data_IF_515027336621
#
_entry.id   IF_515027336621
#
_cell.length_a   1.000
_cell.length_b   1.000
_cell.length_c   1.000
_cell.angle_alpha   90.00
_cell.angle_beta   90.00
_cell.angle_gamma   90.00
#
_symmetry.space_group_name_H-M   'P 1'
#
loop_
_entity.id
_entity.type
_entity.pdbx_description
1 polymer ?
#
# COMPACT_ATOMS: atom_id res chain seq x y z
N UNK A 1 47.49 -16.79 14.69
CA UNK A 1 45.98 -16.96 15.19
C UNK A 1 45.43 -15.96 15.26
N UNK A 2 44.61 -15.16 14.50
CA UNK A 2 43.83 -15.74 13.21
C UNK A 2 43.50 -14.47 12.44
N UNK A 3 43.73 -14.57 11.36
CA UNK A 3 43.16 -13.38 10.45
C UNK A 3 41.87 -13.58 10.18
N UNK A 4 40.81 -12.87 10.36
CA UNK A 4 39.34 -12.92 10.33
C UNK A 4 38.95 -12.07 8.95
N UNK A 5 38.71 -12.56 8.21
CA UNK A 5 38.31 -12.60 6.50
C UNK A 5 36.80 -11.62 6.62
N UNK A 6 36.49 -10.47 6.38
CA UNK A 6 35.89 -9.78 6.59
C UNK A 6 34.94 -10.14 5.29
N UNK A 7 33.63 -10.88 5.00
CA UNK A 7 32.90 -11.03 3.62
C UNK A 7 32.05 -9.39 4.04
N UNK A 8 33.01 -9.01 2.77
CA UNK A 8 31.66 -7.70 2.53
C UNK A 8 31.34 -8.20 0.84
N UNK A 9 29.73 -8.71 1.22
CA UNK A 9 28.48 -8.68 -0.37
C UNK A 9 27.79 -7.08 0.01
N UNK A 10 28.75 -6.71 -1.06
CA UNK A 10 28.14 -5.43 -1.86
C UNK A 10 27.24 -5.81 -2.74
N UNK A 11 26.24 -5.69 -2.97
CA UNK A 11 25.11 -5.55 -4.18
C UNK A 11 25.48 -4.54 -4.40
N UNK A 12 26.41 -4.07 -5.56
CA UNK A 12 25.78 -2.76 -6.12
C UNK A 12 25.07 -3.13 -6.87
N UNK A 13 23.99 -2.60 -6.68
CA UNK A 13 22.96 -2.28 -7.93
C UNK A 13 23.21 -1.14 -8.82
N UNK A 14 23.73 -1.54 -10.32
CA UNK A 14 23.91 0.18 -10.93
C UNK A 14 22.72 -0.14 -11.90
N UNK A 15 22.21 1.24 -11.38
CA UNK A 15 21.07 1.94 -12.23
C UNK A 15 21.73 2.46 -13.12
N UNK A 16 22.11 2.02 -14.05
CA UNK A 16 21.95 3.02 -15.71
C UNK A 16 20.64 3.81 -16.12
N UNK A 17 20.95 4.93 -15.56
CA UNK A 17 20.84 5.99 -16.48
C UNK A 17 20.49 6.24 -17.51
N UNK A 18 19.68 5.85 -18.61
CA UNK A 18 20.14 6.29 -19.99
C UNK A 18 19.62 7.48 -20.20
N UNK A 19 20.49 8.23 -21.00
CA UNK A 19 20.16 9.50 -20.88
C UNK A 19 19.08 10.21 -22.15
N UNK A 20 18.17 11.09 -21.74
CA UNK A 20 17.78 11.87 -22.85
C UNK A 20 18.43 13.14 -23.21
N UNK A 21 18.84 12.98 -24.70
CA UNK A 21 19.94 14.32 -25.14
C UNK A 21 18.46 15.29 -25.56
N UNK A 22 19.22 16.66 -24.90
CA UNK A 22 18.12 17.55 -25.80
C UNK A 22 19.10 18.48 -25.59
N UNK A 23 19.31 19.23 -27.16
CA UNK A 23 20.35 19.70 -27.21
C UNK A 23 19.66 21.56 -26.94
N UNK A 24 20.80 22.18 -26.35
CA UNK A 24 20.46 23.63 -25.63
C UNK A 24 20.82 24.26 -27.50
N UNK A 25 19.98 25.52 -27.72
CA UNK A 25 20.37 26.57 -28.18
C UNK A 25 20.14 28.06 -27.29
N UNK A 26 20.96 28.58 -26.87
CA UNK A 26 20.71 29.80 -25.95
C UNK A 26 21.12 31.11 -27.12
N UNK A 27 19.96 32.27 -27.14
CA UNK A 27 20.22 33.56 -27.65
C UNK A 27 19.26 34.33 -26.60
N UNK A 28 20.13 35.16 -25.66
CA UNK A 28 19.75 36.29 -25.01
C UNK A 28 19.23 37.06 -25.65
N UNK A 29 17.90 37.75 -25.77
CA UNK A 29 18.20 39.60 -25.65
C UNK A 29 16.39 40.21 -25.16
N UNK A 30 16.98 40.95 -23.79
CA UNK A 30 16.21 42.27 -23.50
C UNK A 30 14.92 42.29 -23.68
N UNK A 31 14.47 42.97 -22.75
CA UNK A 31 13.12 43.56 -22.56
C UNK A 31 13.13 45.07 -23.13
N UNK A 32 11.68 45.16 -23.73
CA UNK A 32 11.16 46.39 -23.64
C UNK A 32 9.84 46.76 -23.46
N UNK A 33 9.00 47.23 -22.96
CA UNK A 33 7.70 47.80 -22.57
C UNK A 33 7.48 48.14 -23.38
N UNK A 34 5.94 48.18 -23.89
CA UNK A 34 5.13 49.33 -24.38
C UNK A 34 3.91 49.16 -24.97
N UNK A 35 2.64 49.35 -23.80
CA UNK A 35 1.00 50.00 -24.00
C UNK A 35 0.03 48.91 -25.74
N UNK A 36 -1.17 48.44 -24.49
CA UNK A 36 -2.30 48.77 -25.22
C UNK A 36 -2.50 49.38 -26.47
N UNK A 37 -3.01 48.55 -27.68
CA UNK A 37 -4.44 49.17 -28.05
C UNK A 37 -5.41 48.30 -28.17
N UNK A 38 -6.66 48.21 -27.56
CA UNK A 38 -7.88 47.58 -26.89
C UNK A 38 -8.55 47.91 -28.84
N UNK A 39 -9.16 46.68 -29.13
CA UNK A 39 -10.19 46.23 -30.71
C UNK A 39 -11.22 45.64 -30.50
N UNK A 40 -12.39 46.09 -30.39
CA UNK A 40 -13.75 45.52 -30.43
C UNK A 40 -13.38 44.42 -31.37
N UNK A 41 -14.29 43.20 -31.41
CA UNK A 41 -14.67 42.30 -32.21
C UNK A 41 -15.78 41.25 -31.59
N UNK A 42 -17.12 42.00 -31.57
CA UNK A 42 -18.23 41.00 -31.33
C UNK A 42 -18.40 39.74 -31.65
N UNK A 43 -18.42 38.39 -31.36
CA UNK A 43 -19.69 37.89 -30.90
C UNK A 43 -19.31 36.70 -32.45
N UNK A 44 -19.41 35.61 -32.36
CA UNK A 44 -20.23 34.45 -32.52
C UNK A 44 -19.82 33.24 -30.85
N UNK A 45 -20.25 33.18 -30.10
CA UNK A 45 -20.56 32.05 -29.23
C UNK A 45 -21.04 30.95 -29.77
N UNK A 46 -20.36 29.97 -30.21
CA UNK A 46 -21.41 28.76 -30.04
C UNK A 46 -21.29 28.09 -29.07
N UNK A 47 -22.55 28.77 -28.65
CA UNK A 47 -22.63 27.75 -27.19
C UNK A 47 -22.76 26.12 -27.32
N UNK A 48 -22.09 25.46 -27.40
CA UNK A 48 -22.16 24.14 -26.94
C UNK A 48 -22.70 23.70 -25.41
N UNK A 49 -23.48 24.12 -25.20
CA UNK A 49 -24.38 23.53 -23.93
C UNK A 49 -23.95 21.85 -24.06
N UNK A 50 -22.59 21.52 -23.42
CA UNK A 50 -22.28 19.88 -22.93
C UNK A 50 -22.79 20.52 -21.05
N UNK A 51 -24.14 19.79 -21.43
CA UNK A 51 -24.63 19.34 -19.92
C UNK A 51 -23.27 18.59 -19.56
N UNK A 52 -22.99 19.09 -18.77
CA UNK A 52 -21.48 18.85 -17.40
C UNK A 52 -22.02 17.60 -17.03
N UNK A 53 -21.50 15.99 -17.18
CA UNK A 53 -22.01 14.96 -16.77
C UNK A 53 -22.12 15.40 -15.30
N UNK A 54 -22.78 14.55 -14.14
CA UNK A 54 -22.75 15.06 -12.61
C UNK A 54 -21.17 14.18 -12.33
N UNK A 55 -20.46 14.74 -11.21
CA UNK A 55 -19.43 13.83 -10.91
C UNK A 55 -19.73 12.62 -10.87
N UNK A 56 -19.07 11.43 -10.92
CA UNK A 56 -19.02 10.20 -10.67
C UNK A 56 -17.92 9.30 -10.23
N UNK A 57 -18.21 8.56 -9.93
CA UNK A 57 -17.21 7.19 -9.12
C UNK A 57 -17.11 6.27 -10.96
N UNK A 58 -15.82 5.91 -11.01
CA UNK A 58 -15.09 5.49 -12.54
C UNK A 58 -15.56 4.06 -11.89
N UNK A 59 -16.04 3.13 -12.71
CA UNK A 59 -16.16 1.68 -13.02
C UNK A 59 -14.53 1.20 -13.77
N UNK A 60 -14.90 0.24 -12.99
CA UNK A 60 -12.85 -0.31 -13.38
C UNK A 60 -13.00 -2.25 -12.79
N UNK A 61 -12.14 -2.54 -13.64
CA UNK A 61 -12.02 -4.11 -13.60
C UNK A 61 -10.31 -4.17 -13.58
N UNK A 62 -10.23 -5.16 -12.63
CA UNK A 62 -8.63 -5.73 -13.17
C UNK A 62 -8.25 -6.76 -13.48
N UNK A 63 -7.31 -6.12 -14.56
CA UNK A 63 -6.98 -7.57 -15.64
C UNK A 63 -5.52 -7.51 -15.20
N UNK A 64 -5.20 -8.76 -15.99
CA UNK A 64 -3.79 -9.13 -15.62
C UNK A 64 -3.18 -10.08 -16.82
N UNK A 65 -1.79 -9.36 -16.69
CA UNK A 65 -0.75 -9.96 -18.09
C UNK A 65 0.21 -11.09 -17.96
N UNK A 66 -0.04 -12.22 -17.65
CA UNK A 66 1.23 -13.27 -17.27
C UNK A 66 2.13 -13.55 -18.63
N UNK A 67 3.41 -13.73 -17.96
CA UNK A 67 4.60 -14.52 -18.81
C UNK A 67 4.12 -15.86 -19.02
N UNK A 68 4.16 -16.42 -20.01
CA UNK A 68 4.02 -17.45 -21.27
C UNK A 68 5.26 -18.54 -21.57
N UNK A 69 5.32 -19.12 -21.33
CA UNK A 69 6.33 -20.03 -22.26
C UNK A 69 7.90 -20.20 -21.74
N UNK A 70 8.07 -19.60 -20.61
CA UNK A 70 9.53 -19.80 -19.91
C UNK A 70 9.59 -20.67 -19.05
N UNK A 71 10.91 -21.05 -18.99
CA UNK A 71 10.94 -22.47 -18.31
C UNK A 71 11.83 -22.02 -16.90
N UNK A 72 12.48 -20.69 -16.31
CA UNK A 72 12.75 -20.45 -15.56
C UNK A 72 12.71 -19.26 -14.83
N UNK A 73 11.27 -19.03 -15.45
CA UNK A 73 10.67 -17.67 -15.01
C UNK A 73 9.40 -17.54 -15.16
N UNK A 74 8.68 -17.10 -14.20
CA UNK A 74 7.10 -16.47 -14.16
C UNK A 74 6.76 -15.61 -13.08
N UNK A 75 5.64 -15.39 -13.39
CA UNK A 75 5.22 -13.57 -13.31
C UNK A 75 3.60 -13.47 -14.02
N UNK A 76 3.53 -12.13 -13.37
CA UNK A 76 2.23 -11.23 -13.75
C UNK A 76 1.98 -10.12 -13.28
N UNK A 77 1.69 -9.27 -14.05
CA UNK A 77 1.06 -7.51 -13.97
C UNK A 77 -0.30 -7.41 -13.92
N UNK A 78 -0.64 -7.29 -12.70
CA UNK A 78 -2.05 -6.83 -12.95
C UNK A 78 -2.25 -5.18 -13.14
N UNK A 79 -3.28 -4.95 -13.72
CA UNK A 79 -3.66 -3.37 -14.52
C UNK A 79 -4.98 -3.28 -14.34
N UNK A 80 -5.15 -2.26 -13.39
CA UNK A 80 -6.94 -1.04 -13.47
C UNK A 80 -7.34 -0.91 -15.32
N UNK A 81 -8.21 -1.28 -14.97
CA UNK A 81 -9.27 -0.92 -16.78
C UNK A 81 -10.40 0.12 -16.06
N UNK A 82 -10.50 1.00 -16.56
CA UNK A 82 -11.38 2.26 -16.56
C UNK A 82 -12.80 1.39 -17.57
N UNK A 83 -13.75 0.74 -17.00
CA UNK A 83 -14.92 -0.18 -18.03
C UNK A 83 -16.36 1.19 -18.21
N UNK A 84 -15.87 2.38 -17.69
CA UNK A 84 -17.46 3.37 -18.07
C UNK A 84 -17.30 4.42 -19.11
N UNK A 85 -17.91 5.30 -20.03
CA UNK A 85 -17.76 6.21 -21.01
C UNK A 85 -17.68 7.46 -20.39
N UNK A 86 -17.69 7.45 -19.31
CA UNK A 86 -17.59 8.95 -18.44
C UNK A 86 -16.45 9.35 -18.14
N UNK A 87 -15.48 8.48 -17.95
CA UNK A 87 -14.01 8.98 -17.50
C UNK A 87 -12.86 8.57 -18.22
N UNK A 88 -13.17 8.50 -19.79
CA UNK A 88 -11.99 8.99 -21.13
C UNK A 88 -10.88 8.78 -20.52
N UNK A 89 -10.48 10.69 -19.72
CA UNK A 89 -9.18 10.80 -19.38
C UNK A 89 -8.51 9.85 -18.23
N UNK A 90 -9.10 9.57 -17.33
CA UNK A 90 -8.49 8.83 -16.64
C UNK A 90 -8.79 7.13 -17.15
N UNK A 91 -9.20 6.84 -17.83
CA UNK A 91 -9.03 5.99 -18.59
C UNK A 91 -7.85 5.68 -19.82
N UNK A 92 -7.13 6.83 -20.34
CA UNK A 92 -6.22 7.16 -21.31
C UNK A 92 -5.28 6.83 -20.29
N UNK A 93 -4.80 8.12 -19.02
CA UNK A 93 -3.95 7.83 -18.30
C UNK A 93 -3.59 6.49 -17.60
N UNK A 94 -4.58 5.81 -17.19
CA UNK A 94 -4.34 4.71 -16.73
C UNK A 94 -3.86 3.67 -17.54
N UNK A 95 -4.50 3.51 -18.74
CA UNK A 95 -4.07 2.56 -20.04
C UNK A 95 -2.21 3.07 -20.64
N UNK A 96 -2.25 4.33 -20.37
CA UNK A 96 -0.89 4.61 -21.01
C UNK A 96 0.30 4.08 -19.37
N UNK A 97 -0.02 4.49 -17.87
CA UNK A 97 0.71 3.80 -17.12
C UNK A 97 1.01 2.33 -17.21
N UNK A 98 0.03 1.76 -17.28
CA UNK A 98 0.12 -0.13 -17.20
C UNK A 98 0.71 -0.31 -18.37
N UNK A 99 0.04 0.41 -19.65
CA UNK A 99 1.38 -0.01 -20.75
C UNK A 99 2.60 0.06 -20.99
N UNK A 100 2.99 1.11 -20.06
CA UNK A 100 4.29 1.21 -19.68
C UNK A 100 4.99 0.50 -18.71
N UNK A 101 4.38 -0.66 -17.54
CA UNK A 101 4.67 -1.24 -16.87
C UNK A 101 4.34 -2.52 -17.16
N UNK A 102 3.81 -2.81 -18.36
CA UNK A 102 3.53 -4.36 -19.14
C UNK A 102 4.97 -4.09 -19.65
N UNK A 103 4.98 -3.04 -20.67
CA UNK A 103 6.46 -3.08 -20.97
C UNK A 103 7.76 -3.72 -20.55
N UNK A 104 7.91 -3.00 -19.19
CA UNK A 104 8.77 -3.11 -18.50
C UNK A 104 9.12 -4.23 -17.94
N UNK A 105 8.30 -4.96 -17.58
CA UNK A 105 7.72 -6.49 -17.26
C UNK A 105 8.53 -7.66 -18.39
N UNK A 106 7.80 -7.05 -19.62
CA UNK A 106 7.92 -8.09 -20.67
C UNK A 106 9.67 -7.79 -21.09
N UNK A 107 10.16 -6.74 -20.84
CA UNK A 107 11.09 -6.30 -21.58
C UNK A 107 12.20 -6.97 -20.43
N UNK A 108 12.02 -6.82 -19.37
CA UNK A 108 12.85 -7.81 -18.29
C UNK A 108 13.05 -9.42 -18.33
N UNK A 109 12.03 -9.53 -18.87
CA UNK A 109 11.37 -11.61 -18.89
C UNK A 109 13.08 -12.53 -19.06
N UNK A 110 13.50 -12.03 -20.79
CA UNK A 110 14.59 -13.23 -21.14
C UNK A 110 15.79 -12.59 -20.76
N UNK A 111 16.16 -12.23 -20.12
CA UNK A 111 17.32 -11.77 -19.44
C UNK A 111 16.92 -12.29 -17.72
N UNK A 112 15.56 -12.38 -17.19
CA UNK A 112 15.87 -13.09 -15.88
C UNK A 112 15.67 -14.43 -16.09
N UNK A 113 14.69 -14.61 -17.05
CA UNK A 113 14.58 -16.40 -17.54
C UNK A 113 16.01 -16.81 -17.76
N UNK A 114 16.89 -16.08 -17.90
CA UNK A 114 18.36 -16.43 -18.67
C UNK A 114 19.32 -16.48 -17.26
N UNK A 115 19.10 -15.71 -16.49
CA UNK A 115 20.06 -15.50 -15.32
C UNK A 115 19.78 -16.67 -14.00
N UNK A 116 18.03 -17.05 -14.35
CA UNK A 116 17.74 -17.87 -14.14
C UNK A 116 18.09 -19.13 -14.05
N UNK A 117 18.61 -19.44 -15.24
CA UNK A 117 19.05 -20.57 -15.36
C UNK A 117 20.87 -20.98 -15.12
N UNK A 118 21.86 -19.63 -15.63
CA UNK A 118 22.27 -20.10 -15.21
C UNK A 118 22.60 -20.12 -13.62
N UNK A 119 22.32 -19.52 -12.44
CA UNK A 119 22.12 -20.19 -11.45
C UNK A 119 21.29 -21.35 -11.22
N UNK A 120 20.63 -21.93 -12.26
CA UNK A 120 20.10 -23.10 -11.94
C UNK A 120 21.06 -24.10 -12.30
N UNK A 121 22.05 -23.73 -13.24
CA UNK A 121 23.18 -24.96 -13.80
C UNK A 121 24.23 -24.61 -12.59
N UNK A 122 24.63 -23.38 -11.79
CA UNK A 122 25.47 -23.48 -11.13
C UNK A 122 25.31 -23.90 -9.55
N UNK A 123 23.70 -23.90 -9.48
CA UNK A 123 23.65 -24.79 -8.03
C UNK A 123 23.40 -26.35 -8.40
N UNK A 124 23.32 -26.37 -9.29
CA UNK A 124 23.12 -28.14 -9.73
C UNK A 124 24.78 -28.49 -9.60
N UNK A 125 25.28 -27.60 -10.17
CA UNK A 125 27.09 -28.55 -10.07
C UNK A 125 27.00 -28.35 -8.56
N UNK A 126 27.03 -27.81 -7.91
CA UNK A 126 27.85 -27.06 -6.22
C UNK A 126 26.79 -28.49 -5.52
N UNK A 127 25.80 -28.96 -6.03
CA UNK A 127 24.92 -29.58 -5.15
C UNK A 127 25.32 -31.54 -5.47
N UNK A 128 25.76 -31.26 -6.86
CA UNK A 128 26.51 -32.48 -7.68
C UNK A 128 28.06 -32.76 -6.68
N UNK A 129 28.39 -31.81 -6.31
CA UNK A 129 30.08 -31.80 -5.90
C UNK A 129 29.91 -32.00 -3.96
N UNK A 130 29.02 -31.15 -3.77
CA UNK A 130 28.71 -31.81 -2.38
C UNK A 130 27.95 -32.71 -1.92
N UNK A 131 27.09 -33.57 -2.84
CA UNK A 131 26.72 -34.75 -2.40
C UNK A 131 25.02 -33.93 -1.90
N UNK A 132 24.71 -33.14 -2.28
CA UNK A 132 23.28 -32.53 -1.64
C UNK A 132 22.07 -32.64 -2.57
N UNK A 133 20.86 -32.59 -2.47
CA UNK A 133 19.61 -32.86 -3.19
C UNK A 133 19.79 -30.97 -3.89
N UNK A 134 19.00 -30.89 -4.87
CA UNK A 134 18.82 -30.03 -5.55
C UNK A 134 16.89 -29.97 -6.32
N UNK A 135 16.64 -29.37 -6.15
CA UNK A 135 15.65 -28.45 -6.79
C UNK A 135 15.76 -27.27 -8.04
N UNK A 136 15.22 -27.04 -8.76
CA UNK A 136 15.16 -26.41 -10.15
C UNK A 136 14.22 -25.24 -9.32
N UNK A 137 14.55 -24.02 -9.31
CA UNK A 137 13.30 -23.20 -8.88
C UNK A 137 13.47 -21.95 -10.10
N UNK A 138 12.32 -21.20 -10.38
CA UNK A 138 12.29 -20.23 -10.94
C UNK A 138 12.61 -18.98 -10.28
N UNK A 139 12.87 -17.95 -10.82
CA UNK A 139 12.38 -16.27 -10.83
C UNK A 139 11.03 -16.24 -10.64
N UNK A 140 10.84 -15.34 -9.68
CA UNK A 140 9.55 -14.77 -10.00
C UNK A 140 9.55 -13.01 -9.63
N UNK A 141 8.60 -12.61 -10.63
CA UNK A 141 8.04 -11.50 -9.93
C UNK A 141 6.51 -10.73 -10.80
N UNK A 142 5.85 -11.00 -9.68
CA UNK A 142 4.41 -10.43 -9.62
C UNK A 142 4.29 -9.19 -9.06
N UNK A 143 3.71 -8.32 -10.19
CA UNK A 143 3.05 -6.72 -9.57
C UNK A 143 1.53 -6.87 -9.36
N UNK A 144 0.56 -6.92 -7.90
CA UNK A 144 -0.60 -6.80 -7.86
C UNK A 144 -0.85 -5.15 -7.34
N UNK A 145 -2.16 -5.32 -7.62
CA UNK A 145 -2.82 -4.31 -7.64
C UNK A 145 -3.82 -4.13 -6.46
N UNK A 146 -4.10 -3.31 -5.17
CA UNK A 146 -4.69 -3.21 -4.42
C UNK A 146 -5.43 -1.98 -4.85
N UNK A 147 -6.65 -1.65 -4.75
CA UNK A 147 -7.58 -0.16 -5.22
C UNK A 147 -7.97 -0.05 -3.82
N UNK A 148 -7.35 1.53 -2.79
CA UNK A 148 -7.24 1.79 -1.68
C UNK A 148 -9.08 2.55 -1.67
N UNK A 149 -9.26 3.13 -2.72
CA UNK A 149 -10.71 4.65 -2.87
C UNK A 149 -10.70 4.47 -4.54
N UNK A 150 -11.70 4.89 -4.25
CA UNK A 150 -12.49 4.74 -5.85
C UNK A 150 -13.83 5.76 -5.86
N UNK A 151 -13.32 7.14 -6.00
CA UNK A 151 -15.16 8.08 -5.96
C UNK A 151 -15.12 8.94 -6.82
N UNK A 152 -15.43 10.05 -6.54
CA UNK A 152 -16.00 10.63 -7.74
C UNK A 152 -14.61 11.94 -7.69
N UNK A 153 -13.82 12.09 -6.82
CA UNK A 153 -12.60 12.88 -6.67
C UNK A 153 -11.41 11.90 -7.57
N UNK A 154 -11.10 10.83 -6.49
CA UNK A 154 -9.68 10.18 -6.59
C UNK A 154 -9.97 8.70 -7.24
N UNK A 155 -8.78 8.06 -7.98
CA UNK A 155 -8.54 7.24 -8.19
C UNK A 155 -7.29 6.59 -7.05
N UNK A 156 -7.15 6.11 -5.59
CA UNK A 156 -6.05 5.83 -4.94
C UNK A 156 -5.80 4.21 -5.39
N UNK A 157 -4.53 4.05 -5.66
CA UNK A 157 -4.28 2.38 -5.50
C UNK A 157 -3.00 2.34 -5.04
N UNK A 158 -2.39 1.31 -4.45
CA UNK A 158 -1.20 0.49 -3.79
C UNK A 158 -0.97 -0.75 -5.30
N UNK A 159 0.29 -0.37 -5.88
CA UNK A 159 1.06 -1.92 -6.80
C UNK A 159 2.11 -2.32 -5.41
N UNK A 160 1.50 -3.68 -5.18
CA UNK A 160 2.61 -4.92 -4.37
C UNK A 160 3.65 -5.06 -6.06
N UNK A 161 4.72 -4.87 -5.72
CA UNK A 161 5.58 -5.78 -6.98
C UNK A 161 6.68 -6.86 -6.01
N UNK A 162 5.90 -7.66 -6.24
CA UNK A 162 6.85 -9.33 -5.48
C UNK A 162 7.71 -10.06 -5.91
N UNK A 163 8.84 -9.82 -6.08
CA UNK A 163 10.07 -10.66 -6.55
C UNK A 163 11.11 -11.59 -5.57
N UNK A 164 11.50 -13.07 -6.83
CA UNK A 164 12.42 -14.05 -6.13
C UNK A 164 12.92 -14.41 -7.44
N UNK A 165 14.07 -13.98 -6.81
CA UNK A 165 15.80 -14.36 -7.53
C UNK A 165 16.49 -15.47 -7.09
N UNK A 166 15.62 -16.45 -6.17
CA UNK A 166 16.69 -17.57 -6.04
C UNK A 166 17.81 -17.70 -4.39
N UNK A 167 16.91 -16.56 -3.95
CA UNK A 167 17.66 -15.80 -2.12
C UNK A 167 17.01 -16.50 -1.46
N UNK A 168 17.44 -16.29 0.03
CA UNK A 168 16.15 -17.43 1.47
C UNK A 168 15.21 -16.56 1.40
N UNK A 169 14.98 -15.55 1.11
CA UNK A 169 13.28 -15.21 0.77
C UNK A 169 13.25 -14.23 -0.67
N UNK A 170 11.55 -14.26 -0.44
CA UNK A 170 11.27 -12.96 -1.82
C UNK A 170 12.13 -11.74 -1.22
N UNK A 171 11.53 -10.47 -2.16
CA UNK A 171 11.20 -9.83 -1.53
C UNK A 171 10.23 -8.50 -2.13
N UNK A 172 9.96 -7.88 -1.63
CA UNK A 172 8.53 -6.59 -1.78
C UNK A 172 8.57 -5.24 -1.78
N UNK A 173 7.84 -4.51 -2.69
CA UNK A 173 8.32 -2.96 -2.75
C UNK A 173 6.81 -2.76 -3.22
N UNK A 174 6.62 -1.95 -2.40
CA UNK A 174 4.53 -1.12 -2.52
C UNK A 174 5.34 0.03 -3.04
N UNK A 175 4.47 0.52 -4.18
CA UNK A 175 4.67 1.68 -4.82
C UNK A 175 2.57 2.71 -4.60
N UNK A 176 2.72 3.56 -4.22
CA UNK A 176 1.20 4.21 -3.87
C UNK A 176 1.02 5.26 -5.40
N UNK A 177 -0.07 5.37 -5.64
CA UNK A 177 -0.18 5.77 -6.61
C UNK A 177 -1.37 6.24 -6.40
N UNK A 178 -1.84 7.84 -6.45
CA UNK A 178 -3.23 8.83 -6.96
C UNK A 178 -3.47 9.29 -7.64
N UNK A 179 -4.76 9.04 -8.31
CA UNK A 179 -5.35 9.56 -9.79
C UNK A 179 -6.36 10.47 -9.46
N UNK A 180 -5.98 11.84 -9.93
CA UNK A 180 -7.50 12.67 -9.92
C UNK A 180 -8.56 12.37 -11.27
N UNK A 181 -9.99 12.00 -10.98
CA UNK A 181 -10.90 10.73 -11.62
C UNK A 181 -11.49 11.58 -12.99
N UNK A 182 -11.18 12.99 -12.87
CA UNK A 182 -11.91 13.56 -13.88
C UNK A 182 -10.50 14.26 -14.90
N UNK A 183 -9.26 14.51 -14.25
CA UNK A 183 -8.47 15.14 -15.50
C UNK A 183 -7.46 13.84 -16.12
N UNK A 184 -7.18 12.49 -15.61
CA UNK A 184 -6.61 11.51 -15.76
C UNK A 184 -5.43 11.90 -14.76
N UNK A 185 -4.97 13.17 -14.30
CA UNK A 185 -3.72 13.29 -13.91
C UNK A 185 -3.21 12.95 -12.04
N UNK A 186 -2.08 11.69 -12.31
CA UNK A 186 -1.26 11.63 -11.47
C UNK A 186 -0.79 12.87 -10.18
N UNK A 187 -1.32 12.43 -9.01
CA UNK A 187 -1.23 13.64 -8.26
C UNK A 187 -0.32 12.96 -6.93
N UNK A 188 0.63 14.25 -6.60
CA UNK A 188 1.81 14.49 -6.15
C UNK A 188 1.48 15.09 -4.58
N UNK A 189 2.08 14.86 -3.78
CA UNK A 189 2.45 15.76 -3.05
C UNK A 189 1.90 17.46 -2.95
N UNK A 190 3.02 18.03 -4.18
CA UNK A 190 2.42 19.19 -4.20
C UNK A 190 1.44 19.62 -4.63
N UNK A 191 0.22 18.94 -5.00
CA UNK A 191 -1.10 18.74 -5.50
C UNK A 191 -1.80 18.86 -4.04
N UNK A 192 -1.40 18.49 -2.90
CA UNK A 192 -2.24 18.11 -1.96
C UNK A 192 -2.36 19.66 -1.02
N UNK A 193 -1.40 20.24 -1.30
CA UNK A 193 -0.83 21.47 -0.83
C UNK A 193 0.52 21.99 -0.96
N UNK A 194 0.74 22.60 0.28
CA UNK A 194 2.64 23.06 0.39
C UNK A 194 3.38 21.88 1.16
N UNK A 195 4.27 21.39 -0.01
CA UNK A 195 5.15 20.16 0.72
C UNK A 195 6.02 20.61 1.92
N UNK A 196 6.37 21.59 2.24
CA UNK A 196 7.38 21.59 3.34
C UNK A 196 6.23 21.50 4.74
N UNK A 197 5.35 22.13 4.72
CA UNK A 197 4.23 22.09 5.73
C UNK A 197 4.08 20.69 6.01
N UNK A 198 3.26 20.05 4.52
CA UNK A 198 3.30 18.54 4.69
C UNK A 198 3.84 18.02 5.27
N UNK A 199 5.47 17.80 5.31
CA UNK A 199 6.23 16.91 5.19
C UNK A 199 6.73 17.59 6.79
N UNK A 200 6.66 18.41 7.17
CA UNK A 200 6.81 18.41 8.23
C UNK A 200 5.68 18.12 9.63
N UNK A 201 4.35 18.12 9.17
CA UNK A 201 3.55 17.79 10.12
C UNK A 201 3.28 16.06 9.85
N UNK A 202 3.75 15.46 8.52
CA UNK A 202 3.72 14.24 8.56
C UNK A 202 4.66 13.83 9.69
N UNK A 203 5.78 14.09 9.46
CA UNK A 203 6.61 13.55 10.47
C UNK A 203 6.89 13.88 11.39
N UNK A 204 6.00 14.97 12.19
CA UNK A 204 6.05 15.51 13.54
C UNK A 204 5.12 14.42 13.82
N UNK A 205 3.80 14.08 13.32
CA UNK A 205 2.90 13.29 13.52
C UNK A 205 3.48 11.75 13.54
N UNK A 206 3.92 11.04 12.60
CA UNK A 206 4.77 9.84 12.79
C UNK A 206 5.71 9.67 13.41
N UNK A 207 6.54 10.68 13.81
CA UNK A 207 7.08 10.28 15.24
C UNK A 207 6.55 10.30 17.21
N UNK A 208 5.43 10.95 16.74
CA UNK A 208 4.84 11.25 17.69
C UNK A 208 3.46 9.90 18.11
N UNK A 209 3.45 9.17 16.71
CA UNK A 209 1.97 8.23 16.84
C UNK A 209 2.94 6.87 17.03
N UNK A 210 4.41 7.03 16.76
CA UNK A 210 5.58 5.90 17.27
C UNK A 210 6.13 5.91 18.84
N UNK A 211 5.97 6.82 19.40
CA UNK A 211 6.21 7.44 20.49
C UNK A 211 4.95 7.12 21.84
N UNK A 212 3.98 7.40 21.54
CA UNK A 212 2.69 6.74 21.64
C UNK A 212 1.88 5.39 21.59
N UNK A 213 3.08 4.50 20.55
CA UNK A 213 2.51 3.03 20.43
C UNK A 213 2.96 1.88 21.46
N UNK A 214 2.61 1.32 21.82
CA UNK A 214 3.30 -0.07 22.23
C UNK A 214 4.68 0.07 22.41
N UNK A 215 5.38 -0.43 23.68
CA UNK A 215 6.56 -0.96 23.98
C UNK A 215 7.05 -1.97 22.70
N UNK A 216 6.21 -3.03 22.79
CA UNK A 216 6.25 -4.11 21.54
C UNK A 216 5.94 -3.98 20.51
N UNK A 217 5.76 -3.04 19.89
CA UNK A 217 5.48 -2.41 18.54
C UNK A 217 6.39 -1.87 17.89
N UNK A 218 7.35 -0.55 19.18
CA UNK A 218 8.44 0.08 18.89
C UNK A 218 9.72 -0.40 18.82
N UNK A 219 9.37 -1.87 19.78
CA UNK A 219 10.90 -2.91 19.75
C UNK A 219 10.87 -3.49 18.32
N UNK A 220 10.53 -3.52 17.48
CA UNK A 220 10.57 -3.81 16.27
C UNK A 220 11.49 -3.23 15.23
N UNK A 221 11.21 -1.72 15.56
CA UNK A 221 12.12 -0.82 14.52
C UNK A 221 13.51 -0.98 14.99
N UNK A 222 14.81 -0.13 13.72
CA UNK A 222 15.48 -0.28 14.16
C UNK A 222 16.26 0.75 15.23
N UNK A 223 16.51 0.34 16.47
CA UNK A 223 17.03 1.60 17.52
C UNK A 223 18.47 1.86 17.93
N UNK A 224 19.18 1.13 17.34
CA UNK A 224 20.49 0.75 17.89
C UNK A 224 21.73 1.76 17.32
N UNK A 225 23.05 1.64 17.75
CA UNK A 225 24.56 2.31 17.42
C UNK A 225 24.73 2.47 15.69
N UNK A 226 24.53 1.55 14.79
CA UNK A 226 24.12 1.35 13.66
C UNK A 226 23.06 2.04 12.74
N UNK A 227 21.95 1.85 13.19
CA UNK A 227 20.97 2.55 12.41
C UNK A 227 19.62 2.95 13.19
N UNK A 228 18.94 3.82 12.49
CA UNK A 228 17.85 4.30 13.54
C UNK A 228 17.00 4.89 13.02
N UNK A 229 16.13 4.31 12.81
CA UNK A 229 14.68 4.63 12.16
C UNK A 229 13.80 6.31 11.99
N UNK A 230 14.68 6.98 13.51
CA UNK A 230 14.42 8.23 13.50
C UNK A 230 14.93 9.26 12.76
N UNK A 231 16.19 8.86 12.13
CA UNK A 231 17.36 9.09 10.88
C UNK A 231 16.68 8.91 9.57
N UNK A 232 16.46 7.26 9.71
CA UNK A 232 15.42 7.50 8.26
C UNK A 232 14.28 8.07 7.90
N UNK A 233 13.49 8.71 9.06
CA UNK A 233 12.22 8.88 9.11
C UNK A 233 12.39 10.71 8.63
N UNK A 234 13.57 11.18 9.23
CA UNK A 234 14.06 12.34 8.83
C UNK A 234 14.71 12.60 7.47
N UNK A 235 15.63 11.97 6.92
CA UNK A 235 15.92 11.87 5.26
C UNK A 235 14.67 11.94 4.76
N UNK A 236 13.54 10.78 4.82
CA UNK A 236 12.57 10.69 3.67
C UNK A 236 11.61 12.55 4.14
N UNK A 237 11.53 12.91 5.02
CA UNK A 237 11.01 14.34 4.85
C UNK A 237 11.85 15.14 5.01
N UNK A 238 12.69 15.35 4.48
CA UNK A 238 13.93 16.56 4.30
C UNK A 238 13.96 16.63 2.50
N UNK A 239 14.88 18.01 2.77
CA UNK A 239 14.39 18.39 0.92
C UNK A 239 13.46 18.28 -0.05
N UNK A 240 11.72 18.08 0.61
CA UNK A 240 11.11 17.45 -0.22
C UNK A 240 10.98 16.31 -0.71
N UNK A 241 11.99 15.31 0.16
CA UNK A 241 11.32 14.01 -0.54
C UNK A 241 10.12 13.35 0.38
N UNK A 242 9.27 12.02 0.09
CA UNK A 242 8.75 11.74 1.18
C UNK A 242 8.84 10.25 0.29
N UNK A 243 8.59 9.44 1.35
CA UNK A 243 8.43 8.03 1.16
C UNK A 243 7.37 7.91 0.31
N UNK A 244 7.15 6.38 -0.13
CA UNK A 244 6.35 5.90 -0.83
C UNK A 244 4.69 6.48 -0.64
N UNK A 245 3.90 7.14 -1.21
CA UNK A 245 2.12 7.39 -0.59
C UNK A 245 1.33 7.79 -1.20
N UNK A 246 -0.39 7.11 -0.99
CA UNK A 246 -1.23 7.38 -1.47
C UNK A 246 -1.89 8.14 -0.10
N UNK A 247 -3.43 8.42 -1.29
CA UNK A 247 -4.76 8.88 -0.40
C UNK A 247 -5.19 7.76 -0.15
N UNK A 248 -5.86 7.55 1.18
CA UNK A 248 -6.58 6.73 2.16
C UNK A 248 -7.71 7.42 2.15
N UNK A 249 -8.93 6.81 2.68
CA UNK A 249 -10.22 7.58 3.27
C UNK A 249 -9.90 8.53 4.24
N UNK A 250 -9.21 8.51 5.01
CA UNK A 250 -8.66 9.02 6.05
C UNK A 250 -7.51 10.28 5.99
N UNK A 251 -6.51 10.09 5.88
CA UNK A 251 -5.32 11.18 5.20
C UNK A 251 -4.41 10.11 4.00
N UNK A 252 -3.11 10.77 4.28
CA UNK A 252 -2.09 10.84 3.22
C UNK A 252 -1.44 9.33 3.58
N UNK A 253 -1.33 7.94 3.31
CA UNK A 253 -0.58 6.77 3.89
C UNK A 253 0.92 7.11 3.52
N UNK A 254 2.05 7.04 4.64
CA UNK A 254 3.37 6.78 3.98
C UNK A 254 4.21 5.34 4.34
N UNK A 255 4.15 4.59 3.15
CA UNK A 255 5.04 3.71 3.60
C UNK A 255 6.48 3.18 3.04
N UNK A 256 6.86 2.74 4.30
CA UNK A 256 8.80 3.26 4.43
C UNK A 256 9.04 1.58 3.95
N UNK A 257 9.80 1.34 2.97
CA UNK A 257 10.15 0.27 2.29
C UNK A 257 10.68 -0.84 3.37
N UNK A 258 10.67 -1.75 2.92
CA UNK A 258 11.49 -3.44 3.75
C UNK A 258 12.87 -2.70 3.87
N UNK A 259 13.57 -3.10 5.23
CA UNK A 259 14.58 -2.61 5.86
C UNK A 259 14.43 -0.89 6.07
N UNK A 260 13.04 -0.27 5.65
CA UNK A 260 13.99 1.16 6.14
C UNK A 260 13.62 1.10 7.70
N UNK A 261 12.45 1.26 7.93
CA UNK A 261 12.17 1.52 9.73
C UNK A 261 12.61 -0.23 10.45
N UNK A 262 12.31 -1.26 10.00
CA UNK A 262 12.66 -2.69 10.26
C UNK A 262 12.78 -3.50 10.11
N UNK A 263 13.24 -5.03 10.51
CA UNK A 263 13.80 -5.43 9.90
C UNK A 263 12.82 -6.79 9.09
N UNK A 264 13.31 -7.37 7.94
CA UNK A 264 12.23 -8.15 6.73
C UNK A 264 11.18 -8.39 7.66
N UNK A 265 11.19 -9.45 9.02
CA UNK A 265 9.89 -10.20 9.04
C UNK A 265 9.13 -8.90 9.80
N UNK A 266 9.55 -8.20 9.84
CA UNK A 266 8.36 -6.81 10.32
C UNK A 266 7.81 -6.37 8.79
N UNK A 267 8.21 -6.32 8.06
CA UNK A 267 6.85 -6.26 6.76
C UNK A 267 7.78 -4.96 6.31
N UNK A 268 6.50 -3.99 5.85
CA UNK A 268 7.29 -2.74 5.47
C UNK A 268 5.70 -2.07 6.42
N UNK A 269 6.64 -1.04 6.97
CA UNK A 269 5.23 -0.14 8.19
C UNK A 269 5.43 1.17 7.33
N UNK A 270 3.91 1.20 7.56
CA UNK A 270 2.90 2.56 7.00
C UNK A 270 2.55 3.04 8.36
N UNK A 271 2.33 4.62 7.65
CA UNK A 271 1.55 5.41 8.80
C UNK A 271 0.13 6.37 7.68
N UNK A 272 -0.79 6.55 8.20
CA UNK A 272 -1.48 7.36 7.76
C UNK A 272 -1.54 8.67 8.86
N UNK A 273 -1.50 9.43 8.12
CA UNK A 273 -1.30 10.68 8.62
C UNK A 273 -2.93 11.71 7.85
N UNK A 274 -3.84 11.72 9.26
CA UNK A 274 -5.24 12.45 9.03
C UNK A 274 -4.93 13.49 8.44
N UNK A 275 -6.15 13.94 7.36
CA UNK A 275 -6.18 15.27 6.50
C UNK A 275 -6.31 16.48 7.62
N UNK A 276 -6.99 16.11 8.43
CA UNK A 276 -7.01 17.46 9.52
C UNK A 276 -5.53 17.43 10.20
N UNK A 277 -4.91 16.88 10.08
CA UNK A 277 -3.33 17.73 10.38
C UNK A 277 -2.56 18.32 9.55
N UNK A 278 -3.15 18.18 8.36
CA UNK A 278 -2.69 19.48 7.37
C UNK A 278 -3.21 20.73 7.08
N UNK A 279 -2.39 21.87 7.24
CA UNK A 279 -2.74 23.39 6.89
C UNK A 279 -2.93 23.46 5.53
N UNK A 280 -4.01 24.12 5.60
CA UNK A 280 -4.99 24.16 3.86
C UNK A 280 -4.45 22.72 2.65
N UNK A 281 -4.71 21.37 3.20
CA UNK A 281 -4.91 20.70 2.30
C UNK A 281 -6.10 20.91 1.45
N UNK A 282 -5.87 20.35 0.00
CA UNK A 282 -6.56 21.06 -1.22
C UNK A 282 -8.02 19.65 -0.97
N UNK A 283 -8.75 20.42 -0.65
CA UNK A 283 -9.90 19.64 -0.17
C UNK A 283 -11.00 19.24 -1.46
N UNK A 284 -10.45 19.61 -2.40
CA UNK A 284 -10.97 18.92 -3.89
C UNK A 284 -10.26 17.01 -3.96
N UNK A 285 -9.41 16.92 -2.85
CA UNK A 285 -9.26 15.20 -3.11
C UNK A 285 -8.90 14.92 -1.54
N UNK A 286 -10.09 15.10 -0.45
CA UNK A 286 -11.04 14.62 0.61
C UNK A 286 -11.63 13.63 0.22
N UNK A 287 -11.26 12.37 0.03
CA UNK A 287 -12.72 11.53 -0.31
C UNK A 287 -13.89 11.82 0.58
N UNK A 288 -15.24 11.41 -0.07
CA UNK A 288 -16.26 12.03 0.41
C UNK A 288 -16.76 10.82 1.82
N UNK A 289 -17.58 11.46 2.54
CA UNK A 289 -17.40 10.65 3.52
C UNK A 289 -18.33 9.26 3.49
N UNK A 290 -17.39 7.84 3.71
CA UNK A 290 -18.81 6.93 3.36
C UNK A 290 -17.99 5.65 3.80
N UNK A 291 -18.47 4.51 3.07
CA UNK A 291 -17.93 2.96 3.89
C UNK A 291 -16.42 2.90 3.27
N UNK A 292 -15.50 2.61 4.84
CA UNK A 292 -14.35 2.44 4.02
C UNK A 292 -13.87 1.03 5.23
N UNK A 293 -12.32 0.92 4.72
CA UNK A 293 -11.70 -0.17 5.64
C UNK A 293 -10.14 0.43 5.55
N UNK A 294 -9.96 0.09 6.59
CA UNK A 294 -8.40 -0.02 7.02
C UNK A 294 -7.57 -1.17 7.45
N UNK A 295 -6.35 -2.03 6.92
CA UNK A 295 -5.56 -2.48 7.53
C UNK A 295 -4.75 -1.94 8.77
N UNK A 296 -5.09 -2.83 10.25
CA UNK A 296 -4.34 -1.94 11.38
C UNK A 296 -3.35 -2.82 11.52
N UNK A 297 -1.93 -1.68 11.42
CA UNK A 297 -0.58 -2.88 11.49
C UNK A 297 -0.34 -3.54 12.47
N UNK A 298 0.40 -4.92 11.52
CA UNK A 298 0.32 -6.14 12.06
C UNK A 298 1.66 -6.03 12.94
N UNK A 299 1.98 -4.94 13.29
CA UNK A 299 3.09 -4.68 14.58
C UNK A 299 2.55 -3.87 15.41
N UNK A 300 1.46 -3.66 15.47
CA UNK A 300 0.56 -3.05 16.76
C UNK A 300 1.30 -1.33 17.13
N UNK A 301 1.51 -0.66 15.47
CA UNK A 301 1.82 0.51 15.79
C UNK A 301 0.11 1.07 15.71
N UNK A 302 -0.31 2.30 16.57
CA UNK A 302 -1.57 2.99 16.66
C UNK A 302 -1.83 3.75 15.40
N UNK A 303 -2.68 2.70 14.86
CA UNK A 303 -3.78 3.68 13.97
C UNK A 303 -4.44 5.05 14.10
N UNK A 304 -5.44 6.02 13.52
CA UNK A 304 -5.80 6.78 13.71
C UNK A 304 -7.05 7.34 13.53
N UNK A 305 -8.16 6.90 14.14
CA UNK A 305 -10.20 7.14 14.06
C UNK A 305 -10.70 7.50 14.66
N UNK A 306 -11.53 8.74 13.94
CA UNK A 306 -12.69 9.03 14.28
C UNK A 306 -13.86 7.63 15.01
N UNK A 307 -13.48 6.95 15.86
CA UNK A 307 -14.04 6.08 16.27
C UNK A 307 -15.41 6.10 16.60
N UNK A 308 -15.72 7.21 17.87
CA UNK A 308 -17.28 7.53 18.01
C UNK A 308 -18.02 8.75 17.27
N UNK A 309 -17.64 9.11 16.46
CA UNK A 309 -17.70 10.26 15.54
C UNK A 309 -17.86 11.55 16.32
N UNK A 310 -17.06 11.69 17.19
CA UNK A 310 -17.00 12.79 18.11
C UNK A 310 -16.25 14.42 17.40
N UNK A 311 -15.58 13.86 16.51
CA UNK A 311 -14.40 14.87 15.76
C UNK A 311 -12.74 14.34 16.61
N UNK A 312 -12.61 13.50 17.64
CA UNK A 312 -11.31 13.40 18.33
C UNK A 312 -11.21 11.89 17.58
N UNK A 313 -9.80 11.77 17.09
CA UNK A 313 -9.26 10.65 16.65
C UNK A 313 -8.52 9.75 18.25
N UNK A 314 -9.37 8.40 17.97
CA UNK A 314 -8.60 7.61 18.80
C UNK A 314 -7.70 6.50 18.79
N UNK A 315 -6.54 6.04 19.42
CA UNK A 315 -5.69 5.25 19.29
C UNK A 315 -6.15 3.88 19.08
N UNK A 316 -6.26 3.22 17.63
CA UNK A 316 -6.60 1.63 17.31
C UNK A 316 -5.33 0.86 16.96
N UNK A 317 -5.07 -0.17 17.73
CA UNK A 317 -4.19 -1.48 17.14
C UNK A 317 -4.78 -2.92 17.82
N UNK A 318 -4.11 -3.70 17.13
CA UNK A 318 -3.85 -4.99 17.64
C UNK A 318 -2.17 -5.31 18.43
N UNK A 319 -2.28 -5.58 19.17
CA UNK A 319 -0.96 -6.02 19.87
C UNK A 319 -1.25 -7.63 20.09
N UNK A 320 0.16 -8.37 19.31
CA UNK A 320 0.11 -9.44 19.50
C UNK A 320 1.21 -9.92 20.62
N UNK A 321 1.06 -10.77 21.42
CA UNK A 321 2.07 -11.00 21.97
C UNK A 321 2.07 -12.81 22.69
N UNK A 322 3.34 -13.02 22.57
CA UNK A 322 3.69 -14.90 23.22
C UNK A 322 4.65 -15.22 23.77
N UNK A 323 4.60 -15.61 25.15
CA UNK A 323 5.16 -15.46 26.04
C UNK A 323 6.15 -17.07 26.17
N UNK A 324 7.25 -17.06 26.87
CA UNK A 324 8.28 -18.25 27.06
C UNK A 324 8.04 -19.26 27.33
N UNK A 325 6.74 -19.83 27.87
CA UNK A 325 6.07 -20.85 28.07
C UNK A 325 4.61 -21.52 27.18
N UNK A 326 5.00 -20.58 25.94
CA UNK A 326 4.05 -20.85 24.72
C UNK A 326 2.86 -20.18 24.59
N UNK A 327 2.26 -19.60 25.82
CA UNK A 327 0.92 -18.74 25.86
C UNK A 327 0.81 -17.50 24.68
N UNK A 328 0.06 -17.27 23.71
CA UNK A 328 -0.65 -16.20 22.92
C UNK A 328 -1.40 -15.36 23.86
N UNK A 329 -1.49 -14.06 23.16
CA UNK A 329 -2.19 -13.32 23.04
C UNK A 329 -2.48 -12.48 22.23
N UNK A 330 -3.61 -11.87 21.69
CA UNK A 330 -3.88 -10.78 21.42
C UNK A 330 -4.76 -9.63 21.88
N UNK A 331 -4.45 -8.58 21.71
CA UNK A 331 -5.20 -7.41 22.44
C UNK A 331 -5.74 -6.26 21.31
N UNK A 332 -6.93 -6.13 21.48
CA UNK A 332 -7.33 -4.69 20.76
C UNK A 332 -7.30 -4.05 21.63
N UNK A 333 -6.69 -2.78 20.99
CA UNK A 333 -7.14 -1.08 21.52
C UNK A 333 -7.87 -0.45 21.31
N UNK A 334 -8.92 0.28 21.54
CA UNK A 334 -9.62 1.39 21.45
C UNK A 334 -9.54 2.50 22.27
N UNK A 335 -9.09 3.88 22.12
CA UNK A 335 -8.29 4.40 22.78
C UNK A 335 -8.05 4.13 24.29
N UNK A 336 -8.69 4.48 25.35
CA UNK A 336 -8.64 4.03 26.81
C UNK A 336 -9.12 2.39 27.22
N UNK A 337 -9.89 2.28 26.26
CA UNK A 337 -10.44 0.88 26.10
C UNK A 337 -9.32 -0.33 25.72
N UNK A 338 -9.28 -1.67 25.84
CA UNK A 338 -9.08 -2.70 25.54
C UNK A 338 -9.26 -4.12 25.93
N UNK A 339 -9.29 -5.01 24.64
CA UNK A 339 -10.00 -6.22 24.99
C UNK A 339 -8.94 -7.41 24.72
N UNK A 340 -8.42 -8.33 25.89
CA UNK A 340 -7.88 -9.23 25.46
C UNK A 340 -8.18 -10.38 25.14
N UNK A 341 -7.86 -11.26 24.04
CA UNK A 341 -8.03 -13.03 23.93
C UNK A 341 -6.33 -13.50 24.33
N UNK A 342 -6.70 -14.72 25.01
CA UNK A 342 -5.59 -15.79 25.78
C UNK A 342 -5.62 -17.04 24.79
N UNK A 343 -4.85 -17.65 24.47
CA UNK A 343 -4.97 -18.77 23.99
C UNK A 343 -3.54 -19.60 24.52
N UNK A 344 -3.61 -21.46 24.61
CA UNK A 344 -2.91 -21.69 25.01
C UNK A 344 -1.70 -22.52 24.24
N UNK A 345 -2.08 -22.08 22.44
CA UNK A 345 -1.27 -22.63 21.40
C UNK A 345 -1.50 -20.84 21.14
N UNK A 346 -0.21 -21.04 19.88
CA UNK A 346 0.32 -19.69 19.12
C UNK A 346 -0.93 -19.22 18.57
N UNK A 347 -1.07 -18.04 18.82
CA UNK A 347 -2.17 -17.12 18.23
C UNK A 347 -1.75 -16.02 17.72
N UNK A 348 -1.94 -15.55 16.22
CA UNK A 348 -1.27 -13.98 15.65
C UNK A 348 -2.43 -13.80 15.14
N UNK A 349 -3.26 -12.67 15.43
CA UNK A 349 -4.63 -11.66 14.91
C UNK A 349 -3.93 -10.46 13.97
N UNK A 350 -4.59 -10.67 13.02
CA UNK A 350 -4.51 -9.46 11.85
C UNK A 350 -6.39 -8.89 12.09
N UNK A 351 -6.07 -7.81 12.11
CA UNK A 351 -7.55 -6.76 11.96
C UNK A 351 -7.53 -5.82 11.06
N UNK A 352 -9.01 -5.33 10.76
CA UNK A 352 -8.87 -4.42 9.68
C UNK A 352 -10.61 -3.52 10.41
N UNK A 353 -9.93 -2.39 10.39
CA UNK A 353 -11.40 -1.42 10.92
C UNK A 353 -11.89 -1.11 10.11
N UNK A 354 -13.22 -0.58 10.09
CA UNK A 354 -14.53 -0.55 9.48
C UNK A 354 -15.21 0.17 9.93
N UNK A 355 -15.24 1.79 8.65
CA UNK A 355 -16.17 2.62 8.93
C UNK A 355 -17.23 2.10 7.86
N UNK A 356 -18.34 2.37 8.99
CA UNK A 356 -19.76 1.57 7.96
C UNK A 356 -21.11 2.15 8.27
N UNK A 357 -21.91 2.08 7.43
CA UNK A 357 -23.04 3.44 7.75
C UNK A 357 -23.65 3.24 8.72
N UNK A 358 -23.46 1.88 9.28
CA UNK A 358 -24.77 1.83 10.47
C UNK A 358 -23.54 1.69 12.22
N UNK A 359 -22.25 1.79 11.81
CA UNK A 359 -21.58 1.97 12.90
C UNK A 359 -19.69 1.83 12.21
N UNK A 360 -19.21 1.53 13.44
CA UNK A 360 -17.34 1.22 13.24
C UNK A 360 -17.58 -0.12 14.20
N UNK A 361 -16.38 -0.75 13.60
CA UNK A 361 -16.41 -1.91 13.67
C UNK A 361 -14.37 -2.17 13.76
N UNK A 362 -13.89 -3.40 14.20
CA UNK A 362 -13.17 -4.44 13.98
C UNK A 362 -13.06 -6.02 13.44
N UNK A 363 -12.79 -5.94 12.46
CA UNK A 363 -12.95 -7.59 12.17
C UNK A 363 -11.65 -8.31 12.59
N UNK A 364 -11.37 -8.87 13.01
CA UNK A 364 -9.94 -9.86 13.68
C UNK A 364 -9.79 -11.08 13.18
N UNK A 365 -9.18 -11.21 12.19
CA UNK A 365 -8.67 -12.97 11.81
C UNK A 365 -7.65 -13.56 12.86
N UNK A 366 -7.98 -14.84 13.63
CA UNK A 366 -6.96 -15.00 14.56
C UNK A 366 -7.27 -16.82 14.81
N UNK A 367 -6.48 -17.24 14.71
CA UNK A 367 -7.19 -19.20 15.42
C UNK A 367 -7.87 -19.95 14.29
N UNK A 368 -8.26 -19.48 12.71
CA UNK A 368 -8.96 -19.88 11.93
C UNK A 368 -10.58 -19.37 12.05
N UNK A 369 -10.16 -18.27 13.04
CA UNK A 369 -12.11 -17.79 13.50
C UNK A 369 -11.65 -16.35 13.15
N UNK A 370 -12.84 -15.95 12.23
CA UNK A 370 -13.01 -14.48 12.29
C UNK A 370 -13.98 -13.92 13.76
N UNK A 371 -13.39 -12.58 14.24
CA UNK A 371 -14.31 -12.24 14.85
C UNK A 371 -14.80 -10.80 14.84
N UNK A 372 -16.20 -10.66 14.89
CA UNK A 372 -16.64 -9.21 15.01
C UNK A 372 -16.52 -8.38 15.71
N UNK A 373 -15.90 -7.57 16.06
CA UNK A 373 -16.38 -6.01 17.20
C UNK A 373 -16.86 -4.75 17.05
N UNK A 374 -17.92 -4.48 17.37
CA UNK A 374 -17.98 -3.13 17.01
C UNK A 374 -17.48 -1.84 18.50
N UNK A 375 -17.33 -1.23 17.88
CA UNK A 375 -16.10 0.09 19.05
C UNK A 375 -16.73 1.24 18.88
N UNK A 376 -17.75 1.76 18.50
CA UNK A 376 -18.23 3.35 18.46
C UNK A 376 -18.30 3.57 19.78
N UNK A 377 -18.60 2.50 20.65
CA UNK A 377 -19.54 2.67 22.26
C UNK A 377 -18.52 2.26 23.35
N UNK A 378 -17.29 1.61 23.07
CA UNK A 378 -16.74 0.60 23.36
C UNK A 378 -16.74 -0.46 23.13
N UNK A 379 -15.18 -1.39 23.27
CA UNK A 379 -15.19 -2.63 22.03
C UNK A 379 -16.14 -3.69 23.00
N UNK A 380 -16.86 -3.79 21.87
CA UNK A 380 -17.99 -4.97 22.11
C UNK A 380 -18.28 -6.84 21.06
N UNK A 381 -17.81 -7.72 21.03
CA UNK A 381 -17.89 -9.24 20.41
C UNK A 381 -19.41 -8.90 19.93
N UNK A 382 -19.68 -8.84 18.55
CA UNK A 382 -20.91 -8.98 17.90
C UNK A 382 -21.10 -10.38 17.60
N UNK A 383 -19.89 -10.93 17.23
CA UNK A 383 -20.07 -12.57 17.13
C UNK A 383 -18.70 -13.01 16.57
N UNK A 384 -18.58 -14.71 16.09
CA UNK A 384 -17.55 -15.18 15.42
C UNK A 384 -17.73 -16.39 14.39
N UNK A 385 -17.26 -16.51 13.41
CA UNK A 385 -17.11 -17.72 12.51
C UNK A 385 -15.54 -18.01 12.55
N UNK A 386 -16.10 -19.94 12.65
CA UNK A 386 -15.05 -20.83 12.69
C UNK A 386 -14.94 -21.00 11.07
N UNK A 387 -13.74 -20.60 10.59
CA UNK A 387 -13.74 -21.12 9.19
C UNK A 387 -12.05 -21.07 8.79
N UNK A 388 -11.66 -22.00 7.84
CA UNK A 388 -10.13 -22.15 7.38
C UNK A 388 -10.33 -21.20 6.12
N UNK A 389 -11.35 -20.36 5.39
CA UNK A 389 -11.41 -19.64 4.55
C UNK A 389 -10.58 -18.32 5.03
N UNK A 390 -9.77 -17.09 4.30
CA UNK A 390 -9.31 -15.69 4.26
C UNK A 390 -10.27 -14.09 3.95
N UNK A 391 -10.58 -13.57 4.45
CA UNK A 391 -11.16 -12.49 4.26
C UNK A 391 -10.70 -12.15 2.90
N UNK A 392 -11.88 -12.11 1.79
CA UNK A 392 -11.48 -11.84 0.41
C UNK A 392 -11.91 -10.23 0.32
N UNK A 393 -12.81 -9.86 0.55
CA UNK A 393 -13.51 -8.85 0.87
C UNK A 393 -14.40 -8.16 2.11
N UNK A 394 -14.46 -6.95 2.34
CA UNK A 394 -15.18 -6.32 3.41
C UNK A 394 -16.30 -4.92 2.47
N UNK A 395 -17.19 -5.04 2.77
CA UNK A 395 -18.60 -4.50 2.11
C UNK A 395 -18.92 -3.69 2.88
N UNK A 396 -19.67 -3.02 2.86
CA UNK A 396 -20.93 -2.19 3.59
C UNK A 396 -21.72 -3.31 4.43
N UNK A 397 -22.10 -4.01 5.13
CA UNK A 397 -22.89 -4.99 6.20
C UNK A 397 -22.74 -5.80 5.38
N UNK A 398 -21.50 -6.54 4.98
CA UNK A 398 -21.43 -7.96 4.11
C UNK A 398 -19.75 -8.26 4.18
N UNK A 399 -19.13 -9.42 4.47
CA UNK A 399 -17.90 -9.95 4.85
C UNK A 399 -17.67 -10.90 3.66
N UNK A 400 -16.87 -10.76 2.61
CA UNK A 400 -17.06 -12.19 1.74
C UNK A 400 -15.67 -13.05 1.98
N UNK A 401 -15.63 -14.46 2.80
CA UNK A 401 -14.55 -15.18 2.90
C UNK A 401 -13.97 -15.84 1.44
N UNK A 402 -12.98 -16.17 1.13
CA UNK A 402 -13.05 -17.32 -0.03
C UNK A 402 -11.73 -18.42 0.88
N UNK A 403 -11.67 -19.34 -0.33
CA UNK A 403 -10.43 -20.17 -0.18
C UNK A 403 -9.42 -19.30 -0.50
N UNK A 404 -7.95 -19.34 -0.10
CA UNK A 404 -6.99 -18.39 -0.28
C UNK A 404 -6.08 -19.81 -1.12
N UNK A 405 -5.89 -19.62 -1.83
CA UNK A 405 -4.79 -20.70 -2.61
C UNK A 405 -3.48 -19.74 -3.19
N UNK A 406 -2.16 -20.16 -2.34
CA UNK A 406 -1.10 -19.93 -3.18
C UNK A 406 -0.66 -20.63 -3.58
N UNK A 407 -0.17 -20.25 -5.02
CA UNK A 407 0.26 -20.68 -5.97
C UNK A 407 0.93 -20.23 -6.67
N UNK A 408 2.47 -21.33 -7.83
CA UNK A 408 3.30 -20.20 -8.22
C UNK A 408 2.79 -19.39 -9.06
N UNK A 409 1.67 -18.63 -9.23
CA UNK A 409 1.26 -17.46 -10.08
C UNK A 409 0.31 -16.85 -9.38
N UNK A 410 0.43 -17.21 -7.74
CA UNK A 410 0.04 -15.82 -7.17
C UNK A 410 -1.10 -16.31 -6.33
N UNK A 411 -2.25 -15.20 -5.24
CA UNK A 411 -3.21 -15.67 -4.85
C UNK A 411 -3.98 -16.19 -5.71
N UNK A 412 -4.73 -17.37 -5.46
CA UNK A 412 -5.88 -17.27 -6.18
C UNK A 412 -7.54 -17.90 -5.08
N UNK A 413 -8.49 -17.00 -5.67
CA UNK A 413 -9.41 -17.25 -4.82
C UNK A 413 -10.51 -18.12 -5.29
N UNK A 414 -10.36 -19.17 -4.39
CA UNK A 414 -11.50 -20.33 -4.64
C UNK A 414 -13.27 -20.45 -4.24
N UNK A 415 -13.69 -21.11 -3.71
CA UNK A 415 -15.05 -20.91 -3.31
C UNK A 415 -15.59 -19.89 -2.34
N UNK A 416 -16.47 -19.04 -2.77
CA UNK A 416 -16.56 -17.71 -2.16
C UNK A 416 -17.81 -17.83 -1.06
N UNK A 417 -17.91 -17.52 -0.04
CA UNK A 417 -19.19 -17.52 1.07
C UNK A 417 -19.00 -16.09 1.27
N UNK A 418 -20.38 -15.31 1.66
CA UNK A 418 -20.54 -14.09 2.48
C UNK A 418 -21.53 -14.23 3.51
N UNK A 419 -21.07 -13.74 4.35
CA UNK A 419 -21.48 -13.52 5.22
C UNK A 419 -21.99 -11.75 5.85
N UNK A 420 -23.03 -11.68 6.57
CA UNK A 420 -23.77 -10.35 6.92
C UNK A 420 -22.67 -9.77 8.51
N UNK A 421 -22.84 -8.35 8.55
CA UNK A 421 -22.58 -7.91 9.78
C UNK A 421 -23.62 -6.63 9.67
N UNK A 422 -23.48 -6.34 11.37
CA UNK A 422 -24.69 -4.84 11.61
C UNK A 422 -24.23 -4.78 13.01
N UNK A 423 -24.65 -3.77 13.74
CA UNK A 423 -24.67 -3.65 15.09
C UNK A 423 -25.42 -4.96 15.73
N UNK A 424 -26.39 -5.72 15.18
CA UNK A 424 -27.18 -6.83 15.87
C UNK A 424 -26.08 -8.09 15.46
N UNK A 425 -25.17 -8.18 14.97
CA UNK A 425 -24.25 -9.61 14.96
C UNK A 425 -23.80 -9.36 13.65
N UNK A 426 -22.88 -10.92 13.74
CA UNK A 426 -22.00 -11.62 12.86
C UNK A 426 -23.13 -12.69 12.24
N UNK A 427 -23.80 -12.73 11.04
CA UNK A 427 -25.05 -13.56 10.68
C UNK A 427 -24.33 -14.55 9.46
#
# INVERSE_FOLDING_TARGET
MKKRIALLLALTLAITTCFGCGKKDNTDTKATAITDTKKDSESTEATTNTEEEAPSKPEYAITSVAAEGYDYFEGSVECIQITDDKHEALAKALDEFFSGRVSLFNGGIEQQNKEAKEMNEDQEQYAEEEGLEYEVFKYQQNESVSVVCADEAILSFVIDTSYYTGGAHGSSLLEGFTFDVNTGKQLTVSDFGNEEKIAAASKNFILTTIDESADIAKATLFDDDVTSYKEVIDQYFDEGSFPENYLDHTGITFMFQQYDLAPYAAGIVSFTVPYTEFEKFNEAYIPENGFYTEDLSIQGFNEKFDVNNDGTLENVCILNETSDDGESSYQIVVGDASVTRKSSEYVYASGVYVHAKDGNYIVVSAEGKIVLFEVSKGIRELGSLETSKSIKEIKDGEIVLAEANYTDEGLEWGESESHKYSKAGLE
#
